data_IF_305108517193
#
_entry.id   IF_305108517193
#
_cell.length_a   1.000
_cell.length_b   1.000
_cell.length_c   1.000
_cell.angle_alpha   90.00
_cell.angle_beta   90.00
_cell.angle_gamma   90.00
#
_symmetry.space_group_name_H-M   'P 1'
#
loop_
_entity.id
_entity.type
_entity.pdbx_description
1 polymer ?
#
# COMPACT_ATOMS: atom_id res chain seq x y z
N UNK A 1 -30.39 -0.28 -8.49
CA UNK A 1 -28.77 -0.66 -8.75
C UNK A 1 -28.41 -1.79 -8.45
N UNK A 2 -27.97 -2.05 -9.32
CA UNK A 2 -27.22 -3.94 -9.73
C UNK A 2 -26.70 -4.49 -8.28
N UNK A 3 -26.73 -5.34 -8.31
CA UNK A 3 -26.02 -6.13 -6.87
C UNK A 3 -24.69 -5.69 -6.90
N UNK A 4 -24.26 -6.32 -8.87
CA UNK A 4 -22.78 -6.32 -9.23
C UNK A 4 -22.39 -5.21 -8.95
N UNK A 5 -23.18 -4.04 -8.98
CA UNK A 5 -22.84 -2.63 -9.41
C UNK A 5 -22.41 -2.04 -7.84
N UNK A 6 -23.54 -2.44 -6.87
CA UNK A 6 -23.22 -2.24 -5.34
C UNK A 6 -21.72 -3.40 -4.59
N UNK A 7 -22.04 -4.34 -5.41
CA UNK A 7 -20.80 -5.11 -4.40
C UNK A 7 -18.97 -4.26 -5.54
N UNK A 8 -19.01 -3.61 -6.14
CA UNK A 8 -17.82 -2.64 -6.88
C UNK A 8 -17.62 -1.79 -6.18
N UNK A 9 -18.78 -1.04 -6.08
CA UNK A 9 -18.40 0.45 -5.35
C UNK A 9 -17.56 -0.31 -3.40
N UNK A 10 -18.60 -1.21 -3.11
CA UNK A 10 -17.90 -1.63 -1.97
C UNK A 10 -16.57 -1.81 -1.46
N UNK A 11 -16.75 -2.40 -3.00
CA UNK A 11 -14.94 -3.09 -2.52
C UNK A 11 -14.14 -2.11 -2.96
N UNK A 12 -14.65 -1.27 -3.80
CA UNK A 12 -13.29 0.10 -4.29
C UNK A 12 -13.44 0.80 -3.59
N UNK A 13 -14.20 0.73 -2.53
CA UNK A 13 -14.56 1.87 -1.06
C UNK A 13 -12.88 1.22 -0.15
N UNK A 14 -13.35 -0.33 -0.10
CA UNK A 14 -12.23 -0.71 0.90
C UNK A 14 -10.78 -1.07 0.60
N UNK A 15 -10.82 -1.19 -0.66
CA UNK A 15 -9.47 -0.74 -1.46
C UNK A 15 -8.81 0.71 -1.16
N UNK A 16 -9.47 1.80 -1.38
CA UNK A 16 -8.92 2.64 -1.34
C UNK A 16 -9.00 3.20 0.18
N UNK A 17 -9.90 3.10 1.18
CA UNK A 17 -9.53 3.12 2.05
C UNK A 17 -8.12 2.56 3.10
N UNK A 18 -8.02 1.44 2.90
CA UNK A 18 -7.39 0.19 3.46
C UNK A 18 -5.50 0.82 2.35
N UNK A 19 -5.57 1.49 1.04
CA UNK A 19 -4.79 1.69 0.52
C UNK A 19 -4.21 3.27 1.43
N UNK A 20 -5.01 3.81 1.93
CA UNK A 20 -4.56 5.39 2.33
C UNK A 20 -3.58 5.33 3.72
N UNK A 21 -4.86 4.01 4.54
CA UNK A 21 -4.02 3.47 5.99
C UNK A 21 -3.09 3.02 5.72
N UNK A 22 -2.35 2.43 4.73
CA UNK A 22 -1.33 1.53 4.26
C UNK A 22 -0.20 2.14 4.46
N UNK A 23 -0.15 3.53 3.53
CA UNK A 23 0.78 4.55 3.54
C UNK A 23 0.91 5.42 4.74
N UNK A 24 -0.68 5.84 5.25
CA UNK A 24 -0.20 6.58 6.52
C UNK A 24 0.20 6.20 7.73
N UNK A 25 0.26 4.69 7.56
CA UNK A 25 0.49 4.05 9.28
C UNK A 25 2.30 4.30 9.47
N UNK A 26 2.37 4.81 10.61
CA UNK A 26 3.63 4.81 11.30
C UNK A 26 4.50 3.77 11.64
N UNK A 27 3.63 2.21 11.80
CA UNK A 27 4.31 1.51 12.08
C UNK A 27 4.14 0.45 10.64
N UNK A 28 5.36 -0.40 10.56
CA UNK A 28 5.61 -1.31 9.06
C UNK A 28 4.19 -2.02 9.41
N UNK A 29 4.67 -2.97 10.23
CA UNK A 29 3.77 -4.14 10.30
C UNK A 29 2.19 -3.69 9.71
N UNK A 30 1.70 -2.71 10.97
CA UNK A 30 0.43 -1.99 10.36
C UNK A 30 -0.07 -1.63 9.27
N UNK A 31 0.92 -1.34 8.49
CA UNK A 31 1.08 -1.04 7.31
C UNK A 31 0.45 -2.65 6.61
N UNK A 32 1.68 -3.20 6.34
CA UNK A 32 2.13 -4.71 5.65
C UNK A 32 0.12 -5.23 5.95
N UNK A 33 -0.28 -5.27 7.11
CA UNK A 33 -1.60 -5.44 7.36
C UNK A 33 -2.67 -4.89 6.78
N UNK A 34 -2.65 -3.64 6.51
CA UNK A 34 -3.34 -2.96 5.52
C UNK A 34 -3.37 -3.23 3.90
N UNK A 35 -2.00 -3.31 3.68
CA UNK A 35 -2.04 -4.10 2.65
C UNK A 35 -2.48 -5.55 2.34
N UNK A 36 -2.50 -6.24 2.94
CA UNK A 36 -2.78 -7.44 2.78
C UNK A 36 -4.43 -7.15 2.75
N UNK A 37 -5.37 -6.30 3.39
CA UNK A 37 -6.76 -6.19 3.44
C UNK A 37 -7.29 -5.93 1.50
N UNK A 38 -6.33 -5.02 1.42
CA UNK A 38 -6.28 -4.51 0.02
C UNK A 38 -6.15 -5.62 -1.33
N UNK A 39 -4.98 -6.21 -0.71
CA UNK A 39 -5.04 -7.67 -1.85
C UNK A 39 -6.10 -8.64 -1.77
N UNK A 40 -6.64 -8.66 -0.72
CA UNK A 40 -8.31 -9.27 -0.48
C UNK A 40 -9.46 -9.17 -1.07
N UNK A 41 -8.98 -7.60 -0.90
CA UNK A 41 -10.52 -6.93 -1.41
C UNK A 41 -10.34 -6.87 -3.12
N UNK A 42 -8.93 -6.78 -3.87
CA UNK A 42 -8.77 -7.12 -4.77
C UNK A 42 -9.09 -8.39 -5.83
N UNK A 43 -8.70 -9.60 -4.95
CA UNK A 43 -9.61 -10.38 -5.09
C UNK A 43 -10.51 -10.83 -5.30
N UNK A 44 -11.81 -10.26 -4.29
CA UNK A 44 -12.90 -10.16 -4.78
C UNK A 44 -13.53 -9.25 -5.94
N UNK A 45 -12.79 -8.28 -6.21
CA UNK A 45 -12.89 -7.58 -7.87
C UNK A 45 -12.78 -8.76 -8.94
N UNK A 46 -11.63 -9.25 -8.93
CA UNK A 46 -11.69 -10.32 -9.79
C UNK A 46 -12.69 -11.24 -10.24
N UNK A 47 -12.92 -11.76 -9.00
CA UNK A 47 -14.15 -12.64 -8.67
C UNK A 47 -15.83 -11.96 -9.44
N UNK A 48 -15.83 -10.92 -8.87
CA UNK A 48 -16.96 -10.05 -9.87
C UNK A 48 -16.62 -10.27 -11.32
N UNK A 49 -15.44 -10.00 -11.93
CA UNK A 49 -15.10 -10.09 -13.36
C UNK A 49 -15.18 -10.97 -13.79
N UNK A 50 -15.20 -12.22 -13.13
CA UNK A 50 -15.29 -13.68 -13.46
C UNK A 50 -13.83 -14.41 -13.64
N UNK A 51 -13.03 -13.88 -13.24
CA UNK A 51 -11.87 -14.33 -13.07
C UNK A 51 -11.14 -15.11 -12.40
N UNK A 52 -11.88 -16.09 -12.11
CA UNK A 52 -12.03 -16.74 -10.98
C UNK A 52 -10.19 -17.53 -11.02
N UNK A 53 -9.79 -18.03 -12.23
CA UNK A 53 -7.69 -18.51 -11.92
C UNK A 53 -7.44 -17.20 -11.12
N UNK A 54 -6.96 -15.93 -11.69
CA UNK A 54 -6.73 -14.76 -11.27
C UNK A 54 -6.82 -14.68 -10.33
N UNK A 55 -8.22 -14.43 -9.59
CA UNK A 55 -8.38 -14.29 -8.11
C UNK A 55 -8.00 -15.65 -7.43
N UNK A 56 -8.01 -16.40 -7.77
CA UNK A 56 -7.13 -17.56 -6.74
C UNK A 56 -5.78 -17.43 -6.63
N UNK A 57 -4.97 -16.80 -7.33
CA UNK A 57 -3.24 -16.63 -7.64
C UNK A 57 -3.41 -15.02 -6.96
N UNK A 58 -4.01 -14.56 -6.76
CA UNK A 58 -4.09 -13.19 -6.35
C UNK A 58 -4.20 -13.73 -4.55
N UNK A 59 -4.79 -14.50 -3.95
CA UNK A 59 -5.39 -14.82 -2.77
C UNK A 59 -4.38 -15.87 -2.22
N UNK A 60 -3.84 -16.97 -3.11
CA UNK A 60 -2.37 -17.85 -2.92
C UNK A 60 -1.34 -17.46 -2.98
N UNK A 61 -0.53 -16.61 -4.14
CA UNK A 61 0.43 -15.81 -3.98
C UNK A 61 0.24 -14.95 -3.55
N UNK A 62 -0.03 -13.52 -3.83
CA UNK A 62 0.10 -12.37 -3.22
C UNK A 62 -0.47 -12.34 -1.21
N UNK A 63 -1.87 -12.82 -1.37
CA UNK A 63 -2.02 -12.40 0.04
C UNK A 63 -1.66 -13.79 0.79
N UNK A 64 -1.24 -14.73 0.33
CA UNK A 64 -1.23 -15.76 1.10
C UNK A 64 0.30 -16.05 1.44
N UNK A 65 1.20 -15.95 0.50
CA UNK A 65 2.56 -16.13 0.09
C UNK A 65 3.47 -14.71 0.05
N UNK A 66 3.17 -13.55 -0.63
CA UNK A 66 4.62 -12.39 -0.81
C UNK A 66 4.30 -11.74 0.28
N UNK A 67 2.62 -11.46 0.84
CA UNK A 67 2.98 -10.56 1.91
C UNK A 67 3.21 -11.27 3.35
N UNK A 68 2.68 -12.54 3.15
CA UNK A 68 3.31 -13.35 4.55
C UNK A 68 4.94 -13.44 4.33
N UNK A 69 5.62 -13.29 3.77
CA UNK A 69 6.76 -13.28 3.94
C UNK A 69 7.12 -12.04 4.41
N UNK A 70 6.83 -10.76 3.48
CA UNK A 70 6.96 -9.65 3.73
C UNK A 70 6.67 -9.38 5.44
N UNK A 71 5.50 -9.81 6.46
CA UNK A 71 5.09 -9.47 7.38
C UNK A 71 6.22 -10.41 8.46
N UNK A 72 6.62 -11.29 7.91
CA UNK A 72 7.75 -12.01 8.92
C UNK A 72 9.02 -11.31 8.52
N UNK A 73 9.42 -10.89 7.13
CA UNK A 73 10.30 -9.99 7.13
C UNK A 73 10.39 -8.83 8.09
N UNK A 74 9.62 -8.46 7.90
CA UNK A 74 9.49 -7.22 8.55
C UNK A 74 9.74 -7.15 10.48
N UNK A 75 8.46 -8.04 10.84
CA UNK A 75 8.97 -9.00 12.30
C UNK A 75 10.13 -9.22 12.83
N UNK A 76 10.95 -10.14 11.67
CA UNK A 76 12.64 -9.83 11.86
C UNK A 76 12.86 -9.19 11.84
N UNK A 77 13.30 -7.95 11.60
CA UNK A 77 13.61 -6.54 11.09
C UNK A 77 13.76 -5.46 12.23
N UNK A 78 12.81 -5.95 13.15
CA UNK A 78 11.69 -4.69 14.11
C UNK A 78 12.58 -4.15 15.10
N UNK A 79 13.80 -5.03 15.59
CA UNK A 79 14.70 -4.42 16.14
C UNK A 79 15.99 -3.22 16.12
N UNK A 80 15.72 -3.48 14.56
CA UNK A 80 16.66 -1.78 14.33
C UNK A 80 16.00 -1.11 13.58
N UNK A 81 15.79 -0.01 14.99
CA UNK A 81 15.01 1.73 14.80
C UNK A 81 15.82 2.10 15.79
N UNK A 82 17.28 2.83 14.94
CA UNK A 82 17.82 3.63 15.28
C UNK A 82 16.67 4.62 14.63
N UNK A 83 16.50 5.77 16.14
CA UNK A 83 15.95 6.98 15.82
C UNK A 83 16.61 7.66 14.95
N UNK A 84 16.21 8.00 13.52
CA UNK A 84 16.64 8.73 12.68
C UNK A 84 16.16 10.03 12.79
N UNK A 85 16.85 10.96 14.01
CA UNK A 85 16.42 12.40 14.04
C UNK A 85 15.98 12.84 12.69
N UNK A 86 14.78 13.31 12.16
CA UNK A 86 14.25 14.11 11.71
C UNK A 86 15.18 15.23 11.25
N UNK A 87 15.67 15.67 9.81
CA UNK A 87 15.80 17.05 9.37
C UNK A 87 15.39 17.91 9.16
N UNK A 88 15.33 19.18 9.99
CA UNK A 88 14.34 19.99 10.25
C UNK A 88 13.57 20.62 8.62
N UNK A 89 12.51 20.91 8.76
CA UNK A 89 11.50 20.93 7.59
C UNK A 89 12.27 22.24 6.52
N UNK A 90 12.93 23.04 6.91
CA UNK A 90 13.65 23.73 6.11
C UNK A 90 14.57 23.30 5.15
N UNK A 91 15.32 22.62 5.61
CA UNK A 91 15.94 21.57 4.17
C UNK A 91 15.27 20.83 3.37
N UNK A 92 14.29 20.78 3.37
CA UNK A 92 13.46 20.19 2.38
C UNK A 92 13.02 21.40 1.65
N UNK A 93 12.65 22.66 1.75
CA UNK A 93 12.36 23.33 1.36
C UNK A 93 13.35 24.30 0.07
N UNK A 94 14.60 23.98 0.83
CA UNK A 94 16.26 24.53 0.04
C UNK A 94 16.27 23.32 -1.15
N UNK A 95 16.03 22.32 -0.93
CA UNK A 95 16.23 21.05 -2.31
C UNK A 95 15.17 21.85 -3.42
N UNK A 96 14.35 22.17 -3.28
CA UNK A 96 12.95 22.48 -4.30
C UNK A 96 13.65 23.71 -4.82
N UNK A 97 14.02 24.92 -3.98
CA UNK A 97 14.34 25.97 -4.57
C UNK A 97 16.02 25.53 -6.31
N UNK A 98 16.65 24.90 -5.57
CA UNK A 98 17.50 24.21 -6.70
C UNK A 98 17.26 23.58 -8.04
N UNK A 99 15.99 23.10 -7.64
CA UNK A 99 15.24 22.40 -8.99
C UNK A 99 14.72 23.63 -9.46
N UNK A 100 14.08 24.79 -9.34
CA UNK A 100 13.58 25.89 -9.94
C UNK A 100 14.28 27.00 -10.69
N UNK A 101 15.68 27.11 -9.88
CA UNK A 101 16.76 27.95 -10.33
C UNK A 101 17.60 26.90 -11.78
N UNK A 102 17.72 25.98 -11.56
CA UNK A 102 18.43 24.75 -12.49
C UNK A 102 17.28 25.02 -13.89
N UNK A 103 16.11 24.81 -13.77
CA UNK A 103 15.22 24.52 -15.03
C UNK A 103 15.42 26.04 -15.75
N UNK A 104 15.70 26.88 -15.50
CA UNK A 104 15.50 28.52 -15.76
C UNK A 104 16.97 28.61 -16.63
N UNK A 105 18.02 27.49 -16.18
CA UNK A 105 19.25 28.00 -16.75
C UNK A 105 20.09 26.81 -17.17
N UNK A 106 19.02 26.20 -18.01
CA UNK A 106 19.19 25.05 -18.85
C UNK A 106 18.56 25.47 -20.44
#
# INVERSE_FOLDING_TARGET
MNLNVFMFYLLSGIILTFSVLTITSRRMLRAAVYLLFVLVATSGLYFLLNYQFLAAIQLTLYAGGIVVLIIFSILLTGHISEKFKNPAPWKLWMGTSVFIVGSTVA
#
